data_IF_668417716919
#
_entry.id   IF_668417716919
#
_cell.length_a   1.000
_cell.length_b   1.000
_cell.length_c   1.000
_cell.angle_alpha   90.00
_cell.angle_beta   90.00
_cell.angle_gamma   90.00
#
_symmetry.space_group_name_H-M   'P 1'
#
loop_
_entity.id
_entity.type
_entity.pdbx_description
1 polymer ?
#
# COMPACT_ATOMS: atom_id res chain seq x y z
N UNK A 1 -14.39 6.18 2.03
CA UNK A 1 -13.10 6.56 1.67
C UNK A 1 -12.23 7.74 2.75
N UNK A 2 -11.55 7.23 3.09
CA UNK A 2 -10.36 8.24 3.99
C UNK A 2 -10.78 9.50 3.89
N UNK A 3 -9.68 9.91 2.69
CA UNK A 3 -9.90 11.02 2.38
C UNK A 3 -10.99 11.97 2.33
N UNK A 4 -12.20 11.25 2.21
CA UNK A 4 -13.45 12.10 2.10
C UNK A 4 -14.36 11.52 3.50
N UNK A 5 -13.00 11.91 4.90
CA UNK A 5 -14.18 11.65 6.34
C UNK A 5 -14.22 12.78 6.96
N UNK A 6 -15.84 13.14 7.01
CA UNK A 6 -16.32 14.45 7.78
C UNK A 6 -16.37 15.63 6.56
N UNK A 7 -16.91 14.95 5.11
CA UNK A 7 -17.24 15.73 3.71
C UNK A 7 -18.48 14.84 3.57
N UNK A 8 -19.50 15.84 3.39
CA UNK A 8 -20.59 15.29 3.16
C UNK A 8 -20.60 14.70 1.33
N UNK A 9 -21.38 13.68 1.15
CA UNK A 9 -21.53 13.16 0.07
C UNK A 9 -21.83 14.09 -1.55
N UNK A 10 -22.81 15.01 -1.06
CA UNK A 10 -22.98 16.61 -1.86
C UNK A 10 -21.86 17.55 -1.94
N UNK A 11 -21.46 17.36 -1.10
CA UNK A 11 -19.80 18.40 -1.03
C UNK A 11 -19.23 17.42 -1.74
N UNK A 12 -18.69 16.47 -1.63
CA UNK A 12 -17.93 15.38 -2.59
C UNK A 12 -17.73 15.70 -3.48
N UNK A 13 -19.31 15.42 -4.28
CA UNK A 13 -19.39 15.41 -5.55
C UNK A 13 -19.43 16.91 -5.98
N UNK A 14 -19.19 17.90 -5.90
CA UNK A 14 -19.36 19.12 -6.14
C UNK A 14 -17.58 19.23 -5.98
N UNK A 15 -16.98 19.00 -5.29
CA UNK A 15 -15.66 18.96 -5.22
C UNK A 15 -14.76 18.00 -5.98
N UNK A 16 -15.44 16.93 -6.39
CA UNK A 16 -14.48 16.04 -7.54
C UNK A 16 -15.09 17.00 -8.66
N UNK A 17 -16.23 17.28 -9.20
CA UNK A 17 -16.00 18.64 -10.22
C UNK A 17 -14.48 19.58 -10.70
N UNK A 18 -14.50 20.32 -9.38
CA UNK A 18 -13.21 20.92 -8.95
C UNK A 18 -12.08 20.39 -9.31
N UNK A 19 -11.82 18.68 -9.55
CA UNK A 19 -10.91 18.33 -9.06
C UNK A 19 -10.07 18.05 -10.73
N UNK A 20 -11.02 18.20 -11.70
CA UNK A 20 -10.91 17.28 -12.60
C UNK A 20 -10.64 15.93 -12.57
N UNK A 21 -11.84 15.78 -11.97
CA UNK A 21 -11.66 14.04 -11.72
C UNK A 21 -12.13 12.88 -12.58
N UNK A 22 -11.28 11.86 -13.24
CA UNK A 22 -11.97 11.05 -14.34
C UNK A 22 -11.83 9.48 -13.55
N UNK A 23 -12.72 8.67 -13.76
CA UNK A 23 -12.97 7.42 -13.51
C UNK A 23 -12.08 6.68 -14.61
N UNK A 24 -11.58 5.81 -14.41
CA UNK A 24 -10.99 4.75 -15.21
C UNK A 24 -10.66 3.24 -15.46
N UNK A 25 -10.98 2.29 -16.22
CA UNK A 25 -10.99 1.05 -16.03
C UNK A 25 -9.91 0.30 -16.49
N UNK A 26 -9.39 -0.65 -15.44
CA UNK A 26 -8.10 -1.24 -16.48
C UNK A 26 -8.48 -3.10 -15.81
N UNK A 27 -7.65 -3.30 -17.07
CA UNK A 27 -7.25 -5.02 -16.69
C UNK A 27 -6.50 -5.42 -16.09
N UNK A 28 -6.95 -7.02 -15.54
CA UNK A 28 -5.86 -7.19 -15.00
C UNK A 28 -4.35 -6.95 -15.45
N UNK A 29 -3.18 -6.95 -14.53
CA UNK A 29 -1.86 -6.60 -15.20
C UNK A 29 -1.72 -5.66 -16.16
N UNK A 30 -2.34 -4.88 -16.33
CA UNK A 30 -2.42 -3.51 -16.97
C UNK A 30 -2.04 -1.91 -16.11
N UNK A 31 -0.60 -1.50 -16.46
CA UNK A 31 -0.22 -0.07 -15.37
C UNK A 31 -1.21 0.93 -15.54
N UNK A 32 -1.20 1.24 -14.19
CA UNK A 32 -2.39 2.24 -13.71
C UNK A 32 -1.44 3.32 -14.19
N UNK A 33 -0.27 4.06 -13.50
CA UNK A 33 0.19 5.11 -13.46
C UNK A 33 1.91 4.83 -13.47
N UNK A 34 2.86 6.00 -14.18
CA UNK A 34 3.80 6.03 -14.18
C UNK A 34 4.39 6.51 -13.10
N UNK A 35 5.29 6.99 -12.16
CA UNK A 35 5.40 8.07 -10.99
C UNK A 35 6.55 9.31 -11.66
N UNK A 36 7.28 8.61 -12.71
CA UNK A 36 8.35 9.45 -13.37
C UNK A 36 8.22 10.66 -13.88
N UNK A 37 7.12 10.09 -14.57
CA UNK A 37 7.57 11.56 -16.19
C UNK A 37 6.18 11.95 -16.57
N UNK A 38 4.66 11.62 -15.53
CA UNK A 38 3.44 12.45 -15.64
C UNK A 38 3.58 13.51 -14.56
N UNK A 39 2.23 14.45 -15.19
CA UNK A 39 1.90 15.33 -14.03
C UNK A 39 1.40 14.48 -12.98
N UNK A 40 1.63 15.55 -11.52
CA UNK A 40 1.18 14.37 -10.35
C UNK A 40 -0.34 13.84 -10.24
N UNK A 41 -0.22 13.09 -9.90
CA UNK A 41 -1.79 12.33 -9.87
C UNK A 41 -2.09 11.80 -8.55
N UNK A 42 -3.07 11.82 -7.80
CA UNK A 42 -3.45 10.98 -6.81
C UNK A 42 -4.66 10.64 -7.14
N UNK A 43 -5.07 9.23 -6.67
CA UNK A 43 -6.38 8.32 -7.28
C UNK A 43 -7.08 7.30 -5.75
N UNK A 44 -7.88 7.11 -6.39
CA UNK A 44 -8.80 6.39 -5.58
C UNK A 44 -9.30 4.56 -6.09
N UNK A 45 -8.60 3.73 -5.84
CA UNK A 45 -9.03 2.45 -6.36
C UNK A 45 -10.52 2.19 -5.49
N UNK A 46 -11.36 2.05 -6.30
CA UNK A 46 -12.74 1.86 -6.18
C UNK A 46 -13.13 0.32 -6.36
N UNK A 47 -12.29 -0.04 -6.94
CA UNK A 47 -12.72 -1.58 -6.78
C UNK A 47 -11.50 -2.29 -7.90
N UNK A 48 -11.09 -3.75 -7.43
CA UNK A 48 -10.28 -4.38 -7.41
C UNK A 48 -9.05 -4.65 -6.34
N UNK A 49 -7.91 -4.87 -7.21
CA UNK A 49 -6.55 -4.72 -6.55
C UNK A 49 -5.14 -4.04 -7.13
N UNK A 50 -4.51 -3.66 -6.69
CA UNK A 50 -3.30 -3.29 -6.96
C UNK A 50 -2.00 -2.76 -6.27
N UNK A 51 -0.93 -2.83 -6.94
CA UNK A 51 0.25 -2.86 -6.32
C UNK A 51 1.01 -1.54 -6.67
N UNK A 52 1.67 -1.01 -5.52
CA UNK A 52 3.05 -0.06 -5.71
C UNK A 52 3.96 -0.82 -5.64
N UNK A 53 4.94 -0.81 -7.02
CA UNK A 53 5.77 -1.87 -7.35
C UNK A 53 7.12 -0.78 -7.55
N UNK A 54 8.64 -0.86 -7.02
CA UNK A 54 9.85 -0.76 -7.30
C UNK A 54 10.20 -1.91 -8.63
N UNK A 55 10.76 -1.26 -9.37
CA UNK A 55 11.68 -2.43 -10.72
C UNK A 55 13.33 -1.95 -10.11
N UNK A 56 13.96 -3.10 -9.84
CA UNK A 56 15.41 -2.97 -9.72
C UNK A 56 16.22 -3.04 -11.05
N UNK A 57 17.34 -2.27 -11.28
CA UNK A 57 18.14 -2.85 -12.38
C UNK A 57 18.82 -3.94 -13.19
N UNK A 58 18.51 -4.99 -12.04
CA UNK A 58 18.59 -6.43 -12.20
C UNK A 58 17.22 -7.65 -12.28
N UNK A 59 16.20 -6.69 -12.76
CA UNK A 59 14.63 -7.34 -13.05
C UNK A 59 14.00 -7.89 -11.49
N UNK A 60 14.56 -7.78 -10.79
CA UNK A 60 13.77 -7.87 -9.28
C UNK A 60 12.77 -6.66 -9.29
N UNK A 61 12.20 -7.31 -8.35
CA UNK A 61 10.78 -6.03 -8.04
C UNK A 61 10.76 -5.97 -6.80
N UNK A 62 10.28 -5.10 -6.10
CA UNK A 62 9.83 -4.68 -4.51
C UNK A 62 8.54 -4.00 -4.83
N UNK A 63 7.99 -5.06 -4.04
CA UNK A 63 6.17 -4.93 -4.01
C UNK A 63 6.23 -3.22 -2.68
N UNK A 64 5.99 -2.10 -2.58
CA UNK A 64 6.00 -0.92 -1.75
C UNK A 64 5.21 -0.98 -1.50
N UNK A 65 3.66 -1.38 -1.80
CA UNK A 65 2.34 -1.04 -1.34
C UNK A 65 1.54 -1.97 -1.64
N UNK A 66 0.21 -2.54 -1.31
CA UNK A 66 -1.12 -3.37 -2.04
C UNK A 66 -2.32 -2.49 -1.70
N UNK A 67 -2.86 -2.16 -2.79
CA UNK A 67 -3.71 -0.89 -2.50
C UNK A 67 -5.29 -2.64 -2.74
N UNK A 68 -6.00 -1.98 -1.95
CA UNK A 68 -7.52 -2.72 -1.67
C UNK A 68 -8.29 -1.67 -2.37
N UNK A 69 -9.56 -1.89 -2.70
CA UNK A 69 -10.89 -0.56 -2.59
C UNK A 69 -11.06 -0.23 -1.74
N UNK A 70 -11.29 1.18 -1.92
CA UNK A 70 -10.90 2.39 -1.19
C UNK A 70 -9.66 2.98 -0.69
N UNK A 71 -8.28 2.26 -0.73
CA UNK A 71 -7.36 2.69 -0.50
C UNK A 71 -6.62 4.22 -1.52
N UNK A 72 -6.32 4.66 -1.32
CA UNK A 72 -5.22 6.00 -1.78
C UNK A 72 -4.38 5.95 -2.02
N UNK A 73 -3.95 6.25 -3.23
CA UNK A 73 -2.36 6.38 -4.14
C UNK A 73 -1.92 7.53 -4.26
N UNK A 74 -0.53 7.94 -4.61
CA UNK A 74 -0.12 9.40 -5.25
C UNK A 74 0.22 10.76 -4.13
N UNK A 75 -0.56 10.39 -3.05
CA UNK A 75 0.04 11.38 -1.96
C UNK A 75 1.34 11.51 -1.68
N UNK A 76 1.82 10.34 -1.67
CA UNK A 76 3.61 10.61 -0.98
C UNK A 76 4.25 10.80 -2.34
N UNK A 77 3.93 10.56 -3.68
CA UNK A 77 4.75 10.55 -4.80
C UNK A 77 4.79 11.57 -5.15
N UNK A 78 3.67 12.22 -5.49
CA UNK A 78 2.87 13.48 -6.19
C UNK A 78 3.90 14.60 -5.86
N UNK A 79 4.95 14.58 -5.09
CA UNK A 79 6.00 15.96 -4.54
C UNK A 79 7.51 16.07 -5.17
N UNK A 80 7.63 14.72 -5.79
CA UNK A 80 9.34 14.33 -6.36
C UNK A 80 8.91 13.25 -7.46
N UNK A 81 8.41 14.11 -8.95
CA UNK A 81 8.82 12.81 -9.86
C UNK A 81 9.73 12.87 -10.02
N UNK A 82 10.86 13.17 -10.22
CA UNK A 82 12.68 12.76 -10.67
C UNK A 82 13.33 10.96 -10.23
N UNK A 83 12.89 11.23 -8.65
CA UNK A 83 13.55 10.35 -7.93
C UNK A 83 12.74 9.41 -8.08
N UNK A 84 11.84 8.76 -8.88
CA UNK A 84 10.72 7.88 -8.65
C UNK A 84 10.58 7.14 -10.21
N UNK A 85 11.71 7.18 -10.81
CA UNK A 85 11.57 6.60 -12.25
C UNK A 85 10.92 5.18 -12.21
N UNK A 86 11.79 3.86 -11.48
CA UNK A 86 11.54 3.19 -11.24
C UNK A 86 10.23 2.74 -10.43
N UNK A 87 9.12 3.71 -9.98
CA UNK A 87 7.84 3.39 -9.67
C UNK A 87 6.73 3.12 -10.29
N UNK A 88 6.19 2.20 -10.29
CA UNK A 88 4.61 1.93 -10.96
C UNK A 88 3.76 1.51 -10.52
N UNK A 89 2.57 1.88 -10.30
CA UNK A 89 1.29 1.23 -9.95
C UNK A 89 1.07 0.01 -10.84
N UNK A 90 0.28 -0.92 -10.56
CA UNK A 90 0.22 -2.08 -11.14
C UNK A 90 -1.41 -2.53 -11.07
N UNK A 91 -1.93 -2.83 -11.83
CA UNK A 91 -3.57 -3.59 -11.61
C UNK A 91 -2.72 -5.30 -11.14
N UNK A 92 -3.79 -5.82 -9.92
CA UNK A 92 -3.43 -7.47 -9.90
C UNK A 92 -4.47 -7.66 -9.98
N UNK A 93 -5.92 -7.50 -10.35
CA UNK A 93 -6.97 -7.86 -11.05
C UNK A 93 -6.94 -6.54 -11.25
N UNK A 94 -8.57 -6.75 -12.45
CA UNK A 94 -9.35 -5.62 -12.94
C UNK A 94 -9.60 -4.46 -12.14
N UNK A 95 -9.35 -3.30 -12.25
CA UNK A 95 -9.21 -2.48 -11.29
C UNK A 95 -10.35 -1.39 -12.13
N UNK A 96 -11.14 -0.18 -11.37
CA UNK A 96 -12.01 0.85 -11.51
C UNK A 96 -11.01 1.77 -10.59
N UNK A 97 -10.67 2.85 -11.14
CA UNK A 97 -10.01 3.91 -10.49
C UNK A 97 -10.48 5.15 -10.60
N UNK A 98 -10.57 5.99 -9.63
CA UNK A 98 -10.91 7.61 -9.70
C UNK A 98 -9.48 8.77 -9.83
N UNK A 99 -9.15 8.74 -10.96
CA UNK A 99 -8.16 10.03 -11.20
C UNK A 99 -8.57 11.22 -10.81
N UNK A 100 -7.33 11.83 -9.97
CA UNK A 100 -7.35 13.04 -9.73
C UNK A 100 -6.14 14.00 -9.49
N UNK A 101 -6.34 14.84 -10.70
CA UNK A 101 -5.48 15.59 -10.90
C UNK A 101 -4.67 16.65 -9.39
N UNK A 102 -3.69 16.47 -9.06
CA UNK A 102 -3.35 16.41 -7.84
C UNK A 102 -3.17 17.68 -7.59
N UNK A 103 -2.72 18.92 -8.50
CA UNK A 103 -2.59 19.92 -8.78
C UNK A 103 -3.73 21.03 -8.20
N UNK A 104 -4.73 20.64 -9.11
CA UNK A 104 -6.00 20.76 -8.82
C UNK A 104 -6.55 20.73 -7.60
N UNK A 105 -6.33 19.32 -6.54
CA UNK A 105 -6.45 19.12 -4.91
C UNK A 105 -5.93 19.91 -4.41
N UNK A 106 -4.47 20.49 -4.55
CA UNK A 106 -3.58 21.59 -3.80
C UNK A 106 -4.27 23.00 -3.79
N UNK A 107 -4.45 23.12 -5.36
CA UNK A 107 -4.89 24.48 -5.28
C UNK A 107 -6.20 25.08 -4.16
N UNK A 108 -5.65 25.80 -3.98
CA UNK A 108 -6.84 27.11 -2.69
C UNK A 108 -8.34 26.83 -3.89
N UNK A 109 -9.60 26.78 -3.38
CA UNK A 109 -10.31 26.98 -4.04
C UNK A 109 -11.05 28.13 -3.93
N UNK A 110 -10.67 28.86 -4.59
CA UNK A 110 -11.58 30.75 -4.77
C UNK A 110 -12.93 31.21 -3.69
N UNK A 111 -13.32 29.56 -3.44
CA UNK A 111 -14.51 29.58 -2.23
C UNK A 111 -14.58 29.89 -0.94
N UNK A 112 -13.33 29.39 -0.82
CA UNK A 112 -12.60 29.27 0.11
C UNK A 112 -13.05 28.08 1.33
N UNK A 113 -13.75 27.00 1.01
CA UNK A 113 -13.98 26.60 1.36
C UNK A 113 -14.28 25.40 2.50
N UNK A 114 -14.70 25.06 3.33
CA UNK A 114 -14.38 24.41 4.65
C UNK A 114 -14.17 22.78 4.37
N UNK A 115 -15.01 22.49 3.35
CA UNK A 115 -14.19 21.33 3.03
C UNK A 115 -13.01 21.09 1.84
N UNK A 116 -12.86 21.92 1.64
CA UNK A 116 -11.35 21.70 0.78
C UNK A 116 -10.40 21.54 2.21
N UNK A 117 -10.52 22.35 2.82
CA UNK A 117 -9.47 22.30 4.28
C UNK A 117 -9.70 21.19 4.89
N UNK A 118 -10.73 20.39 5.05
CA UNK A 118 -10.95 19.13 5.39
C UNK A 118 -10.26 18.34 4.65
N UNK A 119 -10.39 18.43 3.54
CA UNK A 119 -9.96 17.46 2.35
C UNK A 119 -8.28 17.14 2.73
N UNK A 120 -7.68 18.04 2.60
CA UNK A 120 -6.22 18.95 2.77
C UNK A 120 -5.78 17.94 3.99
N UNK A 121 -6.63 18.36 5.38
CA UNK A 121 -6.12 17.53 6.90
C UNK A 121 -6.21 16.11 6.22
N UNK A 122 -7.63 15.36 6.03
CA UNK A 122 -7.37 14.40 5.52
C UNK A 122 -5.97 14.04 4.33
N UNK A 123 -5.55 14.41 3.46
CA UNK A 123 -4.45 14.01 2.97
C UNK A 123 -3.49 13.92 3.76
N UNK A 124 -3.19 14.89 4.22
CA UNK A 124 -1.96 15.11 5.54
C UNK A 124 -1.86 13.77 6.65
N UNK A 125 -3.15 13.53 6.98
CA UNK A 125 -3.24 12.40 8.44
C UNK A 125 -3.09 11.33 7.97
N UNK A 126 -3.51 10.94 6.11
CA UNK A 126 -3.46 9.77 5.35
C UNK A 126 -1.29 9.43 5.12
N UNK A 127 -0.96 10.38 4.72
CA UNK A 127 0.56 10.78 4.72
C UNK A 127 1.11 10.26 6.13
N UNK A 128 1.03 10.79 6.98
CA UNK A 128 1.39 10.77 8.02
C UNK A 128 0.86 8.68 8.45
N UNK A 129 -0.11 8.56 8.31
CA UNK A 129 -0.55 6.93 8.62
C UNK A 129 0.03 5.92 7.47
N UNK A 130 0.64 6.61 6.60
CA UNK A 130 1.41 5.82 5.43
C UNK A 130 2.35 5.69 5.86
N UNK A 131 3.80 6.89 6.79
CA UNK A 131 4.53 7.10 7.16
C UNK A 131 5.32 6.46 8.00
N UNK A 132 4.25 6.19 9.12
CA UNK A 132 4.14 5.25 10.62
C UNK A 132 4.38 4.00 9.99
N UNK A 133 3.37 3.10 8.71
CA UNK A 133 3.72 1.94 8.70
C UNK A 133 4.83 1.99 7.45
N UNK A 134 5.03 2.71 7.02
CA UNK A 134 6.45 2.40 6.16
C UNK A 134 7.54 2.32 7.79
N UNK A 135 7.50 3.32 8.48
CA UNK A 135 8.91 2.98 9.72
C UNK A 135 8.93 1.58 10.52
N UNK A 136 7.09 0.73 10.48
CA UNK A 136 7.17 -0.30 11.30
C UNK A 136 7.62 -1.10 9.93
N UNK A 137 7.62 -1.25 8.85
CA UNK A 137 8.30 -1.86 8.18
C UNK A 137 9.88 -2.17 7.92
N UNK A 138 10.14 -0.72 8.14
CA UNK A 138 11.44 -0.84 7.94
C UNK A 138 11.92 -1.05 9.60
N UNK A 139 11.22 -1.31 10.68
CA UNK A 139 12.00 -2.15 11.65
C UNK A 139 11.86 -3.76 11.36
N UNK A 140 11.10 -4.35 10.97
CA UNK A 140 10.72 -5.38 10.61
C UNK A 140 11.83 -6.25 9.34
N UNK A 141 12.05 -4.82 8.68
CA UNK A 141 13.22 -5.13 7.55
C UNK A 141 14.63 -5.32 8.07
N UNK A 142 14.54 -4.51 9.34
CA UNK A 142 16.17 -4.55 10.07
C UNK A 142 16.02 -5.78 10.85
N UNK A 143 15.36 -6.24 11.20
CA UNK A 143 15.54 -7.93 11.65
C UNK A 143 17.06 -8.69 10.81
N UNK A 144 17.39 -9.21 11.85
CA UNK A 144 18.65 -10.18 11.15
C UNK A 144 18.45 -11.29 10.82
N UNK A 145 17.49 -11.97 10.95
CA UNK A 145 16.54 -13.14 10.55
C UNK A 145 15.24 -13.35 10.31
N UNK A 146 14.99 -13.76 8.90
CA UNK A 146 13.43 -14.23 8.91
C UNK A 146 12.34 -14.00 10.08
N UNK A 147 12.64 -15.44 10.52
CA UNK A 147 12.10 -15.80 11.87
C UNK A 147 11.95 -14.17 13.24
N UNK A 148 12.73 -13.77 13.06
CA UNK A 148 12.70 -12.17 13.66
C UNK A 148 11.55 -11.78 13.18
N UNK A 149 11.51 -11.13 11.86
CA UNK A 149 10.65 -10.29 11.01
C UNK A 149 9.44 -11.08 11.24
N UNK A 150 9.28 -12.08 11.05
CA UNK A 150 7.83 -12.78 11.59
C UNK A 150 6.91 -12.76 12.73
N UNK A 151 7.63 -12.81 13.71
CA UNK A 151 7.76 -12.32 15.55
C UNK A 151 7.12 -11.59 15.77
N UNK A 152 6.67 -10.29 14.97
CA UNK A 152 6.22 -9.34 15.42
C UNK A 152 5.22 -8.68 15.28
N UNK A 153 4.07 -9.61 14.66
CA UNK A 153 2.93 -9.52 14.30
C UNK A 153 2.09 -10.06 15.48
N UNK A 154 1.01 -10.36 16.00
CA UNK A 154 -0.35 -10.61 16.68
C UNK A 154 -0.15 -12.18 16.87
N UNK A 155 -0.42 -12.68 17.56
CA UNK A 155 -0.81 -14.17 18.02
C UNK A 155 -0.84 -14.79 16.52
N UNK A 156 -1.92 -14.04 15.20
CA UNK A 156 -2.78 -14.51 14.53
C UNK A 156 -3.14 -13.22 13.42
N UNK A 157 -2.51 -13.91 12.03
CA UNK A 157 -2.79 -12.93 11.46
C UNK A 157 -2.96 -13.51 10.16
N UNK A 158 -3.77 -13.00 8.66
CA UNK A 158 -4.13 -13.02 7.76
C UNK A 158 -2.98 -12.61 6.77
N UNK A 159 -2.38 -13.16 5.93
CA UNK A 159 -0.85 -13.04 5.15
C UNK A 159 -1.86 -12.65 3.90
N UNK A 160 -2.30 -10.90 3.55
CA UNK A 160 -3.08 -10.68 2.22
C UNK A 160 -1.87 -10.61 0.45
N UNK A 161 -1.51 -11.77 1.31
CA UNK A 161 -0.24 -11.85 -0.19
C UNK A 161 0.04 -13.28 -0.52
N UNK A 162 0.58 -13.04 -2.04
CA UNK A 162 0.97 -14.59 -2.06
C UNK A 162 1.81 -15.07 -1.59
N UNK A 163 2.88 -16.20 -1.66
CA UNK A 163 3.89 -16.56 -0.99
C UNK A 163 5.01 -15.59 -1.70
N UNK A 164 4.66 -15.36 -2.77
CA UNK A 164 5.80 -14.80 -3.93
C UNK A 164 5.52 -13.35 -3.87
N UNK A 165 4.66 -12.66 -3.62
CA UNK A 165 4.25 -11.48 -3.26
C UNK A 165 5.13 -10.98 -1.80
N UNK A 166 4.59 -11.93 -0.97
CA UNK A 166 5.48 -11.77 0.51
C UNK A 166 6.52 -11.94 0.32
N UNK A 167 7.25 -12.69 -0.18
CA UNK A 167 8.57 -12.82 -0.23
C UNK A 167 9.29 -11.31 -1.05
N UNK A 168 8.88 -10.75 -2.01
CA UNK A 168 8.77 -9.16 -2.45
C UNK A 168 8.72 -8.64 -1.60
N UNK A 169 7.85 -8.49 -0.76
CA UNK A 169 7.20 -7.52 0.54
C UNK A 169 8.58 -7.62 1.46
N UNK A 170 9.11 -8.63 1.66
CA UNK A 170 9.89 -9.09 2.76
C UNK A 170 11.74 -8.63 2.06
N UNK A 171 11.32 -8.23 1.11
CA UNK A 171 12.97 -7.74 0.42
C UNK A 171 13.97 -9.67 0.48
N UNK A 172 13.20 -10.86 0.20
CA UNK A 172 13.88 -11.91 0.84
C UNK A 172 13.54 -13.42 -0.31
N UNK A 173 14.52 -14.07 -0.71
CA UNK A 173 14.94 -14.95 -1.53
C UNK A 173 13.35 -16.08 -1.00
N UNK A 174 12.42 -16.42 -2.05
CA UNK A 174 11.49 -16.70 -1.84
C UNK A 174 11.08 -18.04 -1.08
N UNK A 175 12.63 -18.81 -1.56
CA UNK A 175 13.03 -20.29 -1.25
C UNK A 175 13.70 -20.23 -0.31
N UNK A 176 14.07 -19.23 0.10
CA UNK A 176 14.38 -19.35 1.89
C UNK A 176 13.61 -19.07 2.90
N UNK A 177 12.59 -18.19 2.53
CA UNK A 177 11.38 -17.90 3.55
C UNK A 177 11.01 -19.03 3.46
N UNK A 178 10.28 -19.57 2.40
CA UNK A 178 9.72 -20.98 2.54
C UNK A 178 10.18 -21.95 3.81
N UNK A 179 11.48 -22.13 3.37
CA UNK A 179 12.83 -22.98 4.20
C UNK A 179 12.20 -22.73 5.69
N UNK A 180 12.70 -21.65 5.78
CA UNK A 180 12.16 -21.00 7.08
C UNK A 180 10.67 -20.75 7.79
N UNK A 181 10.10 -21.05 7.13
CA UNK A 181 8.72 -21.20 7.39
C UNK A 181 8.19 -22.49 7.31
N UNK A 182 8.55 -23.55 6.86
CA UNK A 182 8.78 -25.37 7.25
C UNK A 182 9.69 -25.49 8.22
N UNK A 183 10.62 -24.99 8.55
CA UNK A 183 11.19 -24.84 10.24
C UNK A 183 10.39 -24.58 11.16
N UNK A 184 10.08 -23.70 11.09
CA UNK A 184 9.51 -22.73 12.50
C UNK A 184 7.80 -23.37 12.58
N UNK A 185 7.28 -24.15 11.73
CA UNK A 185 6.19 -24.89 11.86
C UNK A 185 6.54 -26.50 12.41
N UNK A 186 7.59 -27.16 12.08
CA UNK A 186 8.60 -28.33 12.83
C UNK A 186 8.75 -27.66 14.05
N UNK A 187 9.14 -26.72 13.96
CA UNK A 187 10.08 -26.24 16.04
C UNK A 187 8.80 -25.72 16.53
N UNK A 188 7.49 -25.75 16.16
CA UNK A 188 6.21 -25.84 16.66
C UNK A 188 5.92 -24.10 17.47
N UNK A 189 6.75 -23.22 16.31
CA UNK A 189 6.49 -22.00 16.64
C UNK A 189 5.26 -20.82 15.78
N UNK A 190 4.98 -21.52 15.03
CA UNK A 190 3.87 -21.20 14.08
C UNK A 190 3.21 -22.61 13.72
N UNK A 191 2.04 -21.96 13.44
CA UNK A 191 0.54 -23.10 12.43
C UNK A 191 0.17 -22.22 11.49
N UNK A 192 0.36 -23.07 10.03
CA UNK A 192 -0.64 -22.18 9.22
C UNK A 192 -1.29 -22.79 8.31
N UNK A 193 -2.59 -22.01 8.14
CA UNK A 193 -3.85 -22.64 7.31
C UNK A 193 -4.30 -21.96 6.28
N UNK A 194 -4.09 -22.36 5.32
CA UNK A 194 -3.98 -21.66 4.07
C UNK A 194 -3.35 -20.10 3.73
N UNK A 195 -4.05 -18.76 4.00
CA UNK A 195 -3.14 -18.00 4.52
C UNK A 195 -3.51 -17.42 5.44
N UNK A 196 -4.27 -17.70 6.74
CA UNK A 196 -4.10 -17.75 8.47
C UNK A 196 -2.05 -18.30 8.97
N UNK A 197 -2.03 -17.34 9.46
CA UNK A 197 -0.76 -17.62 10.17
C UNK A 197 -1.35 -17.21 11.66
N UNK A 198 -0.84 -18.19 12.59
CA UNK A 198 -0.92 -18.20 14.57
C UNK A 198 0.37 -18.46 14.56
N UNK A 199 1.02 -17.64 15.31
CA UNK A 199 2.08 -17.66 16.66
C UNK A 199 1.30 -18.33 17.67
N UNK A 200 2.14 -19.47 17.70
CA UNK A 200 1.76 -20.36 18.94
C UNK A 200 2.80 -19.87 19.94
N UNK A 201 2.43 -19.57 21.29
CA UNK A 201 2.76 -19.72 22.59
C UNK A 201 4.14 -20.30 22.24
N UNK A 202 5.51 -19.41 22.86
CA UNK A 202 6.56 -20.38 23.42
C UNK A 202 6.52 -20.97 24.37
N UNK A 203 6.49 -22.61 24.06
CA UNK A 203 7.01 -23.44 25.38
C UNK A 203 8.13 -23.01 26.26
N UNK A 204 7.57 -22.36 27.24
CA UNK A 204 8.73 -21.61 28.07
C UNK A 204 9.00 -23.50 28.74
N UNK A 205 10.13 -23.76 28.00
CA UNK A 205 11.01 -25.02 28.18
C UNK A 205 10.99 -24.54 29.24
N UNK A 206 11.31 -24.92 30.66
CA UNK A 206 11.09 -24.81 32.16
C UNK A 206 13.02 -24.85 32.23
N UNK A 207 13.93 -23.73 32.64
CA UNK A 207 15.25 -24.20 33.48
C UNK A 207 14.48 -25.11 35.01
#
# INVERSE_FOLDING_TARGET
NPLFTDITSKDCLKMLNCFHSEEKLFSSGEMIHHFSSQKPVMGILLSGTASVLRYEFNGSRTILEKLEPNSVFGEILAFHSEEYEDIHLKCDTACRVLMIDYESLMKPCTNACACHTRLIQNVTWLISKKTMSLSQRVEVLSKRTIRESLRQKSNSFHIPFTMSDLADYLSVDRSAMMRELKKMKEDGILSSEKRMVRLLPEHTAGV
#
